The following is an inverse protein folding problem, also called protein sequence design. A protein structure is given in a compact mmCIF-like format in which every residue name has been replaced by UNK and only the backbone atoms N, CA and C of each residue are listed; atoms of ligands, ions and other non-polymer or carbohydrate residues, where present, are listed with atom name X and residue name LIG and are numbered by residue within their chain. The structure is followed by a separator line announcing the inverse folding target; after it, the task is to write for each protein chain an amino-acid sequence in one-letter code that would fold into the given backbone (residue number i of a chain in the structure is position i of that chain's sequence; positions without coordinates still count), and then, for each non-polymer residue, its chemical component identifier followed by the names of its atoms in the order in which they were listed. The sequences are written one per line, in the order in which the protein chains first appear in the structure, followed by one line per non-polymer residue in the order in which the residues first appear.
data_IF_860207867336
#
_entry.id   IF_860207867336
#
_cell.length_a   1.000
_cell.length_b   1.000
_cell.length_c   1.000
_cell.angle_alpha   90.00
_cell.angle_beta   90.00
_cell.angle_gamma   90.00
#
_symmetry.space_group_name_H-M   'P 1'
#
loop_
_entity.id
_entity.type
_entity.pdbx_description
1 polymer ?
#
# COMPACT_ATOMS: atom_id res chain seq x y z
N UNK A 1 19.48 -1.91 7.63
CA UNK A 1 19.48 -1.30 6.62
C UNK A 1 19.96 0.28 6.60
N UNK A 2 20.61 0.58 8.18
CA UNK A 2 20.73 2.28 7.96
C UNK A 2 20.14 3.07 6.69
N UNK A 3 18.25 3.03 6.55
CA UNK A 3 17.68 3.37 5.88
C UNK A 3 17.59 3.70 4.45
N UNK A 4 18.76 2.38 3.75
CA UNK A 4 18.92 2.12 2.39
C UNK A 4 18.00 1.24 2.21
N UNK A 5 17.11 1.79 1.69
CA UNK A 5 15.69 1.45 0.17
C UNK A 5 15.76 0.88 -0.76
N UNK A 6 15.05 0.40 -1.97
CA UNK A 6 15.17 -0.02 -3.54
C UNK A 6 14.51 -0.29 -3.77
N UNK A 7 13.69 0.39 -4.76
CA UNK A 7 12.08 0.28 -5.10
C UNK A 7 12.14 0.21 -6.77
N UNK A 8 11.74 -0.96 -6.97
CA UNK A 8 11.14 -1.66 -8.60
C UNK A 8 9.45 -1.45 -8.65
N UNK A 9 9.79 -0.39 -9.62
CA UNK A 9 8.19 -0.18 -10.07
C UNK A 9 8.08 -1.24 -11.09
N UNK A 10 6.70 -2.13 -10.69
CA UNK A 10 6.23 -3.49 -11.04
C UNK A 10 5.07 -3.15 -12.10
N UNK A 11 3.72 -3.36 -12.21
CA UNK A 11 2.32 -3.25 -12.91
C UNK A 11 1.49 -2.35 -12.41
N UNK A 12 0.54 -1.64 -13.40
CA UNK A 12 -0.59 -0.96 -12.72
C UNK A 12 -1.49 -0.34 -14.22
N UNK A 13 -2.17 -1.20 -14.25
CA UNK A 13 -3.18 -0.77 -15.58
C UNK A 13 -3.85 -0.24 -15.48
N UNK A 14 -4.45 0.65 -14.50
CA UNK A 14 -4.99 2.28 -13.72
C UNK A 14 -3.83 3.37 -14.37
N UNK A 15 -3.75 3.95 -15.14
CA UNK A 15 -2.51 5.01 -14.84
C UNK A 15 -3.25 6.41 -14.00
N UNK A 16 -3.62 6.07 -13.92
CA UNK A 16 -4.09 7.99 -13.11
C UNK A 16 -3.68 7.23 -11.65
N UNK A 17 -4.44 6.25 -11.17
CA UNK A 17 -4.01 5.40 -9.87
C UNK A 17 -2.67 4.78 -9.80
N UNK A 18 -2.11 3.88 -10.72
CA UNK A 18 -0.22 4.24 -10.88
C UNK A 18 0.50 5.46 -10.35
N UNK A 19 0.12 7.07 -11.49
CA UNK A 19 1.06 7.51 -10.75
C UNK A 19 0.47 8.44 -9.79
N UNK A 20 -0.80 8.50 -9.40
CA UNK A 20 -1.05 8.88 -7.74
C UNK A 20 -0.54 8.16 -6.74
N UNK A 21 0.23 6.92 -6.80
CA UNK A 21 0.52 5.96 -6.09
C UNK A 21 1.64 5.63 -5.44
N UNK A 22 2.33 6.23 -7.42
CA UNK A 22 3.73 6.69 -7.14
C UNK A 22 4.20 7.79 -6.77
N UNK A 23 3.35 9.10 -6.47
CA UNK A 23 3.56 10.19 -6.19
C UNK A 23 3.27 10.16 -5.14
N UNK A 24 2.57 9.80 -4.20
CA UNK A 24 2.47 9.29 -2.50
C UNK A 24 3.32 8.73 -2.19
N UNK A 25 4.07 7.67 -2.62
CA UNK A 25 5.25 6.61 -2.64
C UNK A 25 6.42 8.10 -2.36
N UNK A 26 6.93 8.48 -2.98
CA UNK A 26 7.81 9.36 -3.13
C UNK A 26 7.52 10.34 -2.29
N UNK A 27 6.42 11.17 -1.69
CA UNK A 27 5.94 12.04 -0.91
C UNK A 27 6.81 11.38 0.50
N UNK A 28 5.89 10.34 0.67
CA UNK A 28 6.44 9.72 2.08
C UNK A 28 8.39 9.94 2.18
N UNK A 29 8.88 8.91 1.25
CA UNK A 29 10.34 8.85 0.90
C UNK A 29 10.54 10.23 1.09
N UNK A 30 10.29 11.37 0.35
CA UNK A 30 11.40 12.54 0.48
C UNK A 30 10.56 13.01 2.00
N UNK A 31 10.22 12.93 3.01
CA UNK A 31 9.31 12.99 4.20
C UNK A 31 8.25 14.24 4.13
N UNK A 32 7.39 14.19 3.11
CA UNK A 32 6.24 15.34 3.05
C UNK A 32 5.13 13.85 3.42
N UNK A 33 4.11 14.39 4.63
CA UNK A 33 3.35 13.43 4.73
C UNK A 33 2.14 14.11 4.48
N UNK A 34 1.65 14.64 4.05
CA UNK A 34 0.45 15.44 2.85
C UNK A 34 0.32 14.59 1.80
N UNK A 35 -0.50 14.00 1.90
CA UNK A 35 -0.84 13.18 0.50
C UNK A 35 -2.03 13.22 0.05
N UNK A 36 -1.96 13.82 -1.75
CA UNK A 36 -2.95 14.06 -2.01
C UNK A 36 -3.60 12.68 -2.86
N UNK A 37 -5.04 12.66 -2.45
CA UNK A 37 -5.54 11.51 -2.94
C UNK A 37 -6.62 11.84 -3.97
N UNK A 38 -6.81 12.00 -5.48
CA UNK A 38 -7.21 12.15 -6.29
C UNK A 38 -8.70 11.35 -6.57
N UNK A 39 -8.43 10.02 -6.41
CA UNK A 39 -9.13 9.17 -6.39
C UNK A 39 -10.01 8.74 -6.01
N UNK A 40 -9.77 9.44 -4.20
CA UNK A 40 -10.85 9.60 -3.26
C UNK A 40 -11.38 8.18 -3.16
N UNK A 41 -12.54 8.03 -2.57
CA UNK A 41 -13.06 6.77 -1.42
C UNK A 41 -14.22 6.32 -2.75
N UNK A 42 -13.62 4.55 -2.82
CA UNK A 42 -14.30 3.77 -3.63
C UNK A 42 -16.15 3.95 -3.98
N UNK A 43 -16.45 4.05 -4.58
CA UNK A 43 -18.06 4.61 -4.85
C UNK A 43 -19.33 3.48 -4.51
N UNK A 44 -18.33 1.96 -4.07
CA UNK A 44 -19.27 0.76 -3.23
C UNK A 44 -18.76 0.86 -2.01
N UNK A 45 -19.27 0.97 -0.87
CA UNK A 45 -18.76 0.37 0.60
C UNK A 45 -19.30 -0.55 0.65
N UNK A 46 -18.95 -1.50 0.51
CA UNK A 46 -19.41 -3.24 1.30
C UNK A 46 -18.11 -2.70 2.45
N UNK A 47 -18.79 -3.80 3.19
CA UNK A 47 -17.65 -3.96 4.36
C UNK A 47 -16.87 -4.94 3.93
N UNK A 48 -15.10 -4.81 4.05
CA UNK A 48 -14.42 -5.60 3.33
C UNK A 48 -14.31 -6.65 4.67
N UNK A 49 -14.33 -7.85 4.18
CA UNK A 49 -14.22 -9.12 5.10
C UNK A 49 -13.02 -9.30 5.95
N UNK A 50 -13.10 -9.67 7.04
CA UNK A 50 -11.92 -9.80 7.66
C UNK A 50 -10.56 -10.13 7.41
N UNK A 51 -9.51 -9.74 7.04
CA UNK A 51 -8.32 -10.68 6.87
C UNK A 51 -7.53 -11.30 8.23
N UNK A 52 -7.60 -11.00 9.02
CA UNK A 52 -7.39 -11.73 10.69
C UNK A 52 -7.30 -13.03 10.50
N UNK A 53 -7.98 -13.62 9.92
CA UNK A 53 -7.72 -15.31 9.70
C UNK A 53 -6.66 -15.33 9.33
N UNK A 54 -6.69 -14.98 8.00
CA UNK A 54 -5.32 -15.17 6.63
C UNK A 54 -4.19 -14.54 7.87
N UNK A 55 -4.17 -13.59 8.25
CA UNK A 55 -2.74 -12.74 9.05
C UNK A 55 -2.40 -14.09 10.54
N UNK A 56 -3.10 -14.55 10.68
CA UNK A 56 -2.84 -15.43 11.61
C UNK A 56 -2.32 -16.72 11.25
N UNK A 57 -2.93 -17.33 10.32
CA UNK A 57 -2.22 -18.48 9.17
C UNK A 57 -1.11 -18.60 8.99
N UNK A 58 -0.41 -17.58 8.58
CA UNK A 58 0.19 -16.52 7.87
C UNK A 58 1.82 -16.59 8.81
N UNK A 59 1.68 -15.58 10.14
CA UNK A 59 2.60 -15.97 11.66
C UNK A 59 2.70 -17.11 11.99
N UNK A 60 1.41 -18.43 12.18
CA UNK A 60 1.54 -19.71 12.40
C UNK A 60 2.89 -20.59 11.57
N UNK A 61 2.41 -20.34 10.50
CA UNK A 61 3.91 -21.20 8.97
C UNK A 61 4.92 -20.22 9.23
N UNK A 62 4.87 -19.24 9.63
CA UNK A 62 6.30 -18.37 9.60
C UNK A 62 7.24 -18.17 11.22
N UNK A 63 5.90 -19.16 12.22
CA UNK A 63 6.82 -19.03 13.62
C UNK A 63 6.81 -18.11 14.29
N UNK A 64 5.75 -16.86 13.86
CA UNK A 64 5.82 -15.44 14.48
C UNK A 64 4.79 -15.45 15.54
N UNK A 65 3.96 -16.73 15.81
CA UNK A 65 3.40 -16.57 17.11
C UNK A 65 4.06 -18.13 17.65
#
# INVERSE_FOLDING_TARGET
CDGRLVFSLEGGYNLEALAASIKATFDILLGNTIIEDRLGQPPRSFEAPSIAPLIKKIKEIHKLV
#
